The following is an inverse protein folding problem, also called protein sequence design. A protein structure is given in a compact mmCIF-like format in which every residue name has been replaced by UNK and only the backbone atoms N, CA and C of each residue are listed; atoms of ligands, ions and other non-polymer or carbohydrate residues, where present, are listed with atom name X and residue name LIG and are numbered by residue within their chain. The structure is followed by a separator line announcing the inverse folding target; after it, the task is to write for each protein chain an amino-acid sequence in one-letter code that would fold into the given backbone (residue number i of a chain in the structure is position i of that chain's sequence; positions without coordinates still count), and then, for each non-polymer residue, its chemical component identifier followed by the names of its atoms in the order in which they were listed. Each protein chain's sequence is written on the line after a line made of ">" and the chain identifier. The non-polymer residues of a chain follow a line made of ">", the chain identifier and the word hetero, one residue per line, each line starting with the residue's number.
data_IF_127313244010
#
_entry.id   IF_127313244010
#
_cell.length_a   1.000
_cell.length_b   1.000
_cell.length_c   1.000
_cell.angle_alpha   90.00
_cell.angle_beta   90.00
_cell.angle_gamma   90.00
#
_symmetry.space_group_name_H-M   'P 1'
#
loop_
_entity.id
_entity.type
_entity.pdbx_description
1 polymer ?
#
# COMPACT_ATOMS: atom_id res chain seq x y z
N UNK A 1 -1.55 -14.60 1.42
CA UNK A 1 -2.98 -14.28 0.83
C UNK A 1 -3.34 -12.96 0.33
N UNK A 2 -3.21 -11.89 0.69
CA UNK A 2 -3.50 -10.31 0.09
C UNK A 2 -2.83 -10.25 -0.97
N UNK A 3 -0.61 -10.66 -1.07
CA UNK A 3 -0.13 -10.74 -1.94
C UNK A 3 0.11 -11.33 -2.49
N UNK A 4 -0.70 -12.50 -2.95
CA UNK A 4 -0.94 -14.02 -3.76
C UNK A 4 -0.46 -15.07 -3.18
N UNK A 5 0.74 -14.72 -1.82
CA UNK A 5 0.62 -15.99 -1.70
C UNK A 5 -0.14 -16.80 -1.04
N UNK A 6 0.31 -18.37 -0.53
CA UNK A 6 -1.00 -19.60 0.15
C UNK A 6 -0.45 -18.82 1.66
N UNK A 7 -1.47 -19.39 2.51
CA UNK A 7 -1.52 -19.17 4.23
C UNK A 7 0.00 -19.55 4.54
N UNK A 8 0.29 -19.28 5.32
CA UNK A 8 1.28 -19.88 6.39
C UNK A 8 2.30 -20.36 5.29
N UNK A 9 2.81 -19.64 4.08
CA UNK A 9 3.93 -19.42 3.12
C UNK A 9 5.23 -19.05 4.35
N UNK A 10 5.07 -18.08 5.03
CA UNK A 10 6.20 -18.29 5.81
C UNK A 10 6.54 -18.28 7.33
N UNK A 11 5.77 -19.27 7.61
CA UNK A 11 5.34 -20.52 9.08
C UNK A 11 7.09 -20.87 9.16
N UNK A 12 7.95 -21.57 8.16
CA UNK A 12 8.85 -22.28 8.14
C UNK A 12 10.53 -21.32 9.17
N UNK A 13 9.77 -19.54 8.79
CA UNK A 13 10.72 -19.11 8.96
C UNK A 13 10.66 -19.17 10.56
N UNK A 14 9.88 -19.52 11.48
CA UNK A 14 9.59 -19.93 13.21
C UNK A 14 10.31 -20.61 13.74
N UNK A 15 11.29 -21.79 12.58
CA UNK A 15 12.27 -22.63 13.03
C UNK A 15 13.37 -22.15 13.32
N UNK A 16 13.67 -21.14 13.03
CA UNK A 16 14.90 -20.21 12.93
C UNK A 16 15.03 -19.06 13.19
N UNK A 17 13.86 -18.27 13.83
CA UNK A 17 13.95 -17.03 14.15
C UNK A 17 12.28 -16.93 15.00
N UNK A 18 12.38 -15.35 15.33
CA UNK A 18 10.88 -15.35 16.39
C UNK A 18 9.76 -15.29 15.48
N UNK A 19 8.26 -15.77 15.57
CA UNK A 19 7.42 -15.35 14.78
C UNK A 19 7.48 -14.36 14.14
N UNK A 20 7.78 -12.60 14.87
CA UNK A 20 7.66 -11.97 14.37
C UNK A 20 8.51 -11.25 13.20
N UNK A 21 9.82 -12.35 12.90
CA UNK A 21 10.37 -12.25 12.13
C UNK A 21 9.44 -12.68 10.65
N UNK A 22 8.48 -12.99 10.62
CA UNK A 22 7.65 -13.61 9.33
C UNK A 22 6.69 -11.96 9.14
N UNK A 23 7.50 -10.60 9.82
CA UNK A 23 6.60 -9.89 9.01
C UNK A 23 7.56 -9.06 8.58
N UNK A 24 8.49 -9.18 8.56
CA UNK A 24 9.69 -9.24 7.28
C UNK A 24 9.80 -9.47 6.16
N UNK A 25 9.30 -10.83 6.08
CA UNK A 25 9.35 -11.66 4.82
C UNK A 25 7.76 -10.80 4.14
N UNK A 26 7.21 -11.08 5.02
CA UNK A 26 5.69 -10.50 4.29
C UNK A 26 6.08 -9.06 3.67
N UNK A 27 7.06 -7.90 4.38
CA UNK A 27 7.05 -6.83 3.99
C UNK A 27 7.77 -6.82 2.80
N UNK A 28 8.89 -7.73 3.15
CA UNK A 28 10.05 -7.62 1.86
C UNK A 28 9.11 -8.68 0.53
N UNK A 29 8.45 -9.25 0.68
CA UNK A 29 8.12 -10.04 -0.58
C UNK A 29 7.12 -9.25 -1.69
N UNK A 30 7.94 -9.69 -3.31
CA UNK A 30 6.82 -9.25 -4.32
C UNK A 30 5.13 -9.50 -4.25
N UNK A 31 4.74 -9.17 -5.04
CA UNK A 31 3.31 -9.92 -5.55
C UNK A 31 2.70 -10.66 -6.22
N UNK A 32 2.43 -11.78 -5.65
CA UNK A 32 2.36 -13.06 -6.29
C UNK A 32 1.66 -13.30 -8.08
N UNK A 33 0.29 -12.27 -7.97
CA UNK A 33 0.10 -11.75 -9.66
C UNK A 33 0.12 -11.01 -10.42
N UNK A 34 1.21 -10.26 -10.05
CA UNK A 34 1.94 -9.03 -10.45
C UNK A 34 3.32 -9.96 -11.12
N UNK A 35 3.95 -10.56 -10.50
CA UNK A 35 4.86 -11.22 -10.70
C UNK A 35 4.47 -12.65 -11.85
N UNK A 36 3.19 -13.24 -11.59
CA UNK A 36 3.07 -13.97 -12.38
C UNK A 36 2.53 -13.35 -13.91
N UNK A 37 1.73 -12.22 -13.79
CA UNK A 37 1.48 -11.42 -14.78
C UNK A 37 2.28 -10.99 -15.96
N UNK A 38 3.87 -10.68 -15.17
CA UNK A 38 5.31 -10.48 -15.80
C UNK A 38 6.01 -11.68 -16.19
N UNK A 39 5.88 -12.92 -15.77
CA UNK A 39 6.24 -14.00 -15.88
C UNK A 39 5.88 -14.41 -17.41
N UNK A 40 4.12 -14.19 -17.69
CA UNK A 40 3.46 -14.56 -18.34
C UNK A 40 3.62 -14.14 -19.97
N UNK A 41 3.98 -12.77 -19.58
CA UNK A 41 4.07 -11.63 -20.87
C UNK A 41 5.67 -11.54 -20.90
N UNK A 42 6.68 -12.15 -20.64
CA UNK A 42 7.87 -12.65 -21.00
C UNK A 42 8.35 -13.90 -21.87
N UNK A 43 7.34 -14.70 -21.42
CA UNK A 43 7.23 -16.16 -22.30
C UNK A 43 6.00 -15.99 -23.71
N UNK A 44 5.17 -15.21 -23.21
CA UNK A 44 4.50 -14.35 -24.62
C UNK A 44 4.06 -13.19 -24.21
N UNK A 45 4.93 -12.99 -25.25
CA UNK A 45 4.80 -10.78 -25.59
C UNK A 45 4.08 -10.57 -26.47
N UNK A 46 3.31 -9.70 -26.36
CA UNK A 46 2.44 -8.93 -26.81
C UNK A 46 2.91 -8.25 -28.15
N UNK A 47 2.17 -8.03 -29.09
CA UNK A 47 2.61 -6.50 -30.07
C UNK A 47 2.18 -5.37 -29.31
N UNK A 48 3.20 -4.49 -29.37
CA UNK A 48 3.66 -3.25 -29.49
C UNK A 48 2.49 -2.70 -30.09
N UNK A 49 1.85 -1.23 -29.26
CA UNK A 49 0.74 -1.01 -30.12
C UNK A 49 1.05 0.50 -30.20
N UNK A 50 1.78 0.71 -31.21
CA UNK A 50 1.96 2.32 -31.74
C UNK A 50 1.62 3.59 -31.51
N UNK A 51 0.09 2.76 -31.50
CA UNK A 51 -0.95 4.12 -31.68
C UNK A 51 -1.59 4.77 -30.25
N UNK A 52 -0.39 3.81 -29.40
CA UNK A 52 -0.18 4.62 -27.53
C UNK A 52 1.16 5.55 -27.87
N UNK A 53 1.70 5.83 -28.44
CA UNK A 53 3.48 6.60 -28.84
C UNK A 53 2.43 8.24 -28.87
N UNK A 54 2.76 9.28 -28.51
CA UNK A 54 2.88 10.36 -29.01
C UNK A 54 4.09 10.85 -28.58
N UNK A 55 3.77 12.59 -29.33
CA UNK A 55 5.30 13.26 -29.23
C UNK A 55 5.59 13.28 -27.63
N UNK A 56 6.70 13.43 -27.36
CA UNK A 56 7.73 13.93 -26.09
C UNK A 56 7.96 15.33 -26.28
N UNK A 57 7.71 16.04 -25.07
CA UNK A 57 7.14 17.18 -24.77
C UNK A 57 8.85 17.72 -25.07
N UNK A 58 9.02 18.77 -25.61
CA UNK A 58 10.02 19.88 -25.93
C UNK A 58 10.39 20.35 -24.87
N UNK A 59 9.55 20.58 -23.96
CA UNK A 59 9.50 21.40 -23.06
C UNK A 59 8.39 21.26 -21.80
N UNK A 60 8.75 21.79 -20.41
CA UNK A 60 7.80 21.73 -19.43
C UNK A 60 7.81 20.15 -19.06
N UNK A 61 6.71 19.83 -18.07
CA UNK A 61 6.48 18.17 -17.27
C UNK A 61 7.11 17.19 -18.26
N UNK A 62 7.95 16.06 -17.50
CA UNK A 62 8.21 14.71 -18.01
C UNK A 62 6.54 14.24 -18.21
N UNK A 63 6.52 12.98 -19.31
CA UNK A 63 5.58 12.10 -19.65
C UNK A 63 5.16 11.20 -18.12
N UNK A 64 4.32 10.76 -18.00
CA UNK A 64 4.15 10.02 -16.85
C UNK A 64 4.95 8.51 -17.22
N UNK A 65 4.55 8.36 -18.94
CA UNK A 65 5.40 6.99 -19.28
C UNK A 65 6.06 7.47 -20.39
N UNK A 66 7.39 7.31 -20.49
CA UNK A 66 8.05 7.52 -22.10
C UNK A 66 8.48 6.09 -22.58
N UNK A 67 9.51 6.15 -23.88
CA UNK A 67 10.01 5.05 -24.50
C UNK A 67 11.44 5.88 -25.53
N UNK A 68 12.14 5.41 -25.76
CA UNK A 68 12.96 5.78 -26.87
C UNK A 68 13.32 4.67 -28.12
N UNK A 69 13.31 4.97 -28.81
CA UNK A 69 13.40 3.98 -30.25
C UNK A 69 14.99 3.27 -30.45
N UNK A 70 16.01 4.24 -30.05
CA UNK A 70 17.36 4.47 -30.57
C UNK A 70 17.30 5.70 -31.05
N UNK A 71 16.33 6.42 -31.56
CA UNK A 71 16.71 7.28 -32.77
C UNK A 71 15.75 8.73 -32.14
N UNK A 72 14.32 8.65 -31.27
CA UNK A 72 13.47 9.26 -31.16
C UNK A 72 12.57 8.91 -29.43
N UNK A 73 12.72 10.22 -28.75
CA UNK A 73 11.67 9.55 -27.15
C UNK A 73 10.35 9.87 -28.31
N UNK A 74 9.60 9.16 -27.19
CA UNK A 74 8.60 9.15 -27.09
C UNK A 74 7.49 9.16 -26.06
N UNK A 75 6.48 9.89 -25.84
CA UNK A 75 5.48 9.79 -24.93
C UNK A 75 4.88 8.93 -25.35
N UNK A 76 4.35 8.20 -23.59
CA UNK A 76 3.34 6.87 -24.12
C UNK A 76 2.11 7.01 -23.08
N UNK A 77 0.73 7.00 -23.77
CA UNK A 77 -0.44 6.94 -23.28
C UNK A 77 -0.87 5.49 -22.62
N UNK A 78 0.08 5.37 -21.17
CA UNK A 78 -0.59 4.03 -21.03
C UNK A 78 -0.17 4.46 -19.10
N UNK A 79 -1.54 3.95 -18.44
CA UNK A 79 -1.53 3.46 -16.88
C UNK A 79 -0.80 2.32 -16.10
N UNK A 80 -1.08 2.87 -14.78
CA UNK A 80 -0.32 1.71 -13.78
C UNK A 80 -0.99 0.07 -13.84
N UNK A 81 -2.31 0.42 -14.34
CA UNK A 81 -3.27 -0.84 -14.39
C UNK A 81 -3.27 -1.54 -15.59
N UNK A 82 -1.55 -2.55 -16.12
CA UNK A 82 -2.11 -2.55 -17.56
C UNK A 82 -2.97 -3.87 -17.89
N UNK A 83 -4.14 -4.36 -16.73
CA UNK A 83 -4.85 -5.20 -17.06
C UNK A 83 -6.16 -5.21 -16.67
N UNK A 84 -6.70 -3.44 -15.91
CA UNK A 84 -7.96 -2.96 -15.50
C UNK A 84 -8.76 -3.89 -14.88
N UNK A 85 -7.81 -4.53 -13.78
CA UNK A 85 -8.52 -5.97 -13.16
C UNK A 85 -8.52 -4.72 -11.27
N UNK A 86 -9.71 -4.85 -11.01
CA UNK A 86 -10.52 -4.24 -9.35
C UNK A 86 -9.59 -4.87 -8.79
N UNK A 87 -8.77 -4.65 -7.47
CA UNK A 87 -8.44 -5.61 -6.74
C UNK A 87 -9.56 -5.70 -5.59
N UNK A 88 -9.90 -7.11 -4.73
CA UNK A 88 -10.65 -7.14 -3.91
C UNK A 88 -10.42 -6.81 -2.52
N UNK A 89 -11.60 -6.18 -1.91
CA UNK A 89 -11.37 -5.24 -0.77
C UNK A 89 -10.62 -6.12 0.49
N UNK A 90 -9.79 -5.55 1.23
CA UNK A 90 -9.16 -6.24 2.60
C UNK A 90 -9.92 -6.97 3.34
N UNK A 91 -11.27 -6.31 3.31
CA UNK A 91 -12.13 -7.53 4.26
C UNK A 91 -12.44 -8.73 3.60
N UNK A 92 -12.47 -8.56 2.27
CA UNK A 92 -12.55 -10.15 1.79
C UNK A 92 -11.27 -10.94 1.86
N UNK A 93 -10.56 -10.73 2.63
CA UNK A 93 -9.21 -11.59 3.15
C UNK A 93 -9.32 -12.23 4.30
N UNK A 94 -10.51 -11.28 5.21
CA UNK A 94 -10.71 -11.80 6.59
C UNK A 94 -11.54 -12.99 6.65
N UNK A 95 -11.20 -14.15 6.83
CA UNK A 95 -11.96 -15.43 7.07
C UNK A 95 -13.23 -15.01 8.77
N UNK A 96 -14.32 -15.71 8.57
CA UNK A 96 -15.56 -15.97 9.85
C UNK A 96 -14.50 -17.09 10.43
N UNK A 97 -14.43 -16.99 11.70
CA UNK A 97 -13.95 -17.74 13.01
C UNK A 97 -12.73 -17.55 12.93
N UNK A 98 -11.58 -17.03 12.07
CA UNK A 98 -10.35 -16.44 11.85
C UNK A 98 -9.83 -15.77 13.10
N UNK A 99 -8.96 -16.37 14.29
CA UNK A 99 -8.55 -15.63 15.18
C UNK A 99 -7.69 -14.76 14.70
N UNK A 100 -8.05 -13.26 15.19
CA UNK A 100 -7.36 -12.11 15.25
C UNK A 100 -7.04 -11.82 16.35
N UNK A 101 -5.48 -11.21 16.87
CA UNK A 101 -5.19 -10.72 17.73
C UNK A 101 -4.80 -9.56 17.57
N UNK A 102 -5.42 -8.51 18.68
CA UNK A 102 -5.59 -7.84 19.27
C UNK A 102 -4.48 -6.37 19.18
N UNK A 103 -4.64 -5.07 18.50
CA UNK A 103 -3.66 -4.46 18.68
C UNK A 103 -3.21 -4.34 20.24
N UNK A 104 -1.87 -4.15 20.53
CA UNK A 104 -1.72 -3.77 21.59
C UNK A 104 -1.74 -2.39 21.97
N UNK A 105 -1.98 -1.62 23.36
CA UNK A 105 -2.23 -0.46 23.64
C UNK A 105 -0.86 0.23 22.85
N UNK A 106 0.10 0.21 23.05
CA UNK A 106 1.72 0.55 22.33
C UNK A 106 0.88 0.73 20.76
N UNK A 107 1.07 0.13 20.38
CA UNK A 107 0.34 0.02 18.88
C UNK A 107 -0.65 0.83 18.21
N UNK A 108 -1.92 0.84 18.88
CA UNK A 108 -2.93 1.66 18.97
C UNK A 108 -2.70 2.70 19.25
N UNK A 109 -1.98 3.32 20.29
CA UNK A 109 -1.16 4.84 20.68
C UNK A 109 -0.37 5.41 19.27
N UNK A 110 0.45 4.23 19.10
CA UNK A 110 1.69 4.69 17.51
C UNK A 110 0.54 5.01 16.25
N UNK A 111 -0.13 4.02 16.30
CA UNK A 111 -1.38 4.43 14.78
C UNK A 111 -2.14 5.39 15.28
N UNK A 112 -2.86 5.98 15.94
CA UNK A 112 -3.62 6.73 16.35
C UNK A 112 -2.82 8.28 16.43
N UNK A 113 -1.62 8.19 16.41
CA UNK A 113 -0.84 9.43 16.68
C UNK A 113 -0.01 9.56 15.31
N UNK A 114 0.01 8.34 14.42
CA UNK A 114 0.50 8.34 12.86
C UNK A 114 -0.92 9.04 11.77
N UNK A 115 -2.00 8.29 12.46
CA UNK A 115 -3.35 8.67 11.41
C UNK A 115 -4.00 10.07 11.58
N UNK A 116 -3.27 10.82 12.60
CA UNK A 116 -3.72 12.18 13.42
C UNK A 116 -2.86 13.08 12.52
N UNK A 117 -1.60 12.93 12.08
CA UNK A 117 -0.45 13.70 11.35
C UNK A 117 -0.77 13.41 10.21
N UNK A 118 -1.44 12.26 9.45
CA UNK A 118 -1.25 11.71 8.07
C UNK A 118 -2.64 12.91 7.45
N UNK A 119 -2.08 13.03 5.95
CA UNK A 119 -2.95 14.15 5.07
C UNK A 119 -3.98 13.13 4.35
N UNK A 120 -4.54 12.11 5.14
CA UNK A 120 -5.55 11.42 4.48
C UNK A 120 -6.83 11.49 4.71
N UNK A 121 -8.09 11.07 4.08
CA UNK A 121 -9.01 10.98 4.67
C UNK A 121 -9.59 9.72 4.96
N UNK A 122 -10.26 9.97 6.37
CA UNK A 122 -11.28 8.98 6.87
C UNK A 122 -12.42 8.83 7.23
N UNK A 123 -12.97 7.36 7.23
CA UNK A 123 -14.44 7.51 7.67
C UNK A 123 -14.63 7.86 8.73
N UNK A 124 -15.95 8.77 8.72
CA UNK A 124 -16.65 9.61 9.61
C UNK A 124 -16.73 8.18 10.96
N UNK A 125 -15.97 8.35 12.06
CA UNK A 125 -16.18 7.57 13.04
C UNK A 125 -15.12 6.69 13.25
N UNK A 126 -14.29 6.75 12.29
CA UNK A 126 -13.16 5.76 12.27
C UNK A 126 -11.77 6.42 13.57
N UNK A 127 -11.58 7.69 13.73
CA UNK A 127 -10.49 7.76 14.49
C UNK A 127 -11.13 7.77 15.75
N UNK A 128 -12.57 7.90 16.34
CA UNK A 128 -12.78 7.33 17.52
C UNK A 128 -13.09 5.79 17.80
N UNK A 129 -13.31 5.43 16.88
CA UNK A 129 -12.94 3.71 16.83
C UNK A 129 -11.79 3.45 17.32
N UNK A 130 -10.70 4.33 16.87
CA UNK A 130 -9.46 3.57 17.08
C UNK A 130 -9.20 4.03 18.54
N UNK A 131 -9.73 5.18 18.85
CA UNK A 131 -9.18 5.91 20.36
C UNK A 131 -10.13 5.37 21.43
N UNK A 132 -11.26 4.36 20.92
CA UNK A 132 -12.11 3.47 22.16
C UNK A 132 -11.08 2.47 22.28
N UNK A 133 -10.72 1.51 21.21
CA UNK A 133 -9.58 0.52 20.88
C UNK A 133 -7.99 0.96 21.79
N UNK A 134 -7.95 1.85 21.95
CA UNK A 134 -6.64 2.26 22.12
C UNK A 134 -7.00 2.50 23.97
N UNK A 135 -8.11 2.89 24.70
CA UNK A 135 -8.15 3.06 26.11
C UNK A 135 -8.67 1.48 26.25
N UNK A 136 -9.39 0.37 25.92
CA UNK A 136 -9.59 -0.42 25.87
C UNK A 136 -8.67 -1.75 26.42
N UNK A 137 -7.58 -1.15 25.06
CA UNK A 137 -6.46 -1.97 25.35
C UNK A 137 -5.23 -1.58 26.62
N UNK A 138 -5.77 -0.34 27.46
CA UNK A 138 -5.12 0.33 28.48
C UNK A 138 -4.23 1.51 28.18
N UNK A 139 -4.27 1.78 27.29
CA UNK A 139 -3.13 2.93 26.39
C UNK A 139 -4.07 3.97 26.80
N UNK A 140 -3.61 5.21 26.61
CA UNK A 140 -3.69 6.81 26.89
C UNK A 140 -3.66 7.38 25.26
N UNK A 141 -4.85 7.66 25.14
CA UNK A 141 -4.78 8.48 24.22
C UNK A 141 -4.27 9.57 24.09
N UNK A 142 -3.10 9.87 22.66
CA UNK A 142 -2.17 11.67 22.85
C UNK A 142 -2.98 12.34 22.44
N UNK A 143 -2.13 13.54 22.81
CA UNK A 143 -3.18 14.40 22.30
C UNK A 143 -3.50 14.93 20.59
N UNK A 144 -4.31 15.60 20.28
CA UNK A 144 -4.55 16.26 18.82
C UNK A 144 -3.65 16.78 18.78
N UNK A 145 -2.83 16.68 17.59
CA UNK A 145 -1.77 17.88 17.03
C UNK A 145 -2.53 19.33 16.63
N UNK A 146 -2.27 20.04 17.70
CA UNK A 146 -2.45 21.50 16.71
C UNK A 146 -1.51 21.72 15.62
N UNK A 147 -2.32 21.95 14.87
CA UNK A 147 -2.24 22.46 13.67
C UNK A 147 -0.89 23.68 13.83
N UNK A 148 0.25 23.87 13.33
CA UNK A 148 1.09 24.83 13.31
C UNK A 148 0.49 26.37 12.83
N UNK A 149 -0.45 25.74 11.98
CA UNK A 149 -1.11 27.14 11.41
C UNK A 149 -2.22 28.28 12.19
N UNK A 150 -2.19 27.47 13.34
CA UNK A 150 -2.84 27.92 14.61
C UNK A 150 -2.28 28.49 15.51
N UNK A 151 -0.72 28.79 15.74
CA UNK A 151 -0.05 29.52 16.65
C UNK A 151 -0.04 30.10 15.90
N UNK A 152 0.47 30.48 14.57
CA UNK A 152 0.57 31.93 13.82
C UNK A 152 -0.29 33.18 13.70
N UNK A 153 -1.64 32.25 14.38
CA UNK A 153 -2.68 33.74 14.45
C UNK A 153 -2.75 33.84 15.67
N UNK A 154 -2.47 33.06 16.30
CA UNK A 154 -2.48 33.51 18.25
C UNK A 154 -1.69 34.23 18.52
N UNK A 155 -0.43 34.35 17.91
CA UNK A 155 1.22 35.83 18.49
C UNK A 155 0.96 37.20 17.70
#
# INVERSE_FOLDING_TARGET
>A
RLQGFDTDWTLPAEDVAKPSARWGLVGSAVSVPVAQWLGDRLNRPGAYAPVRDTLFPSSGMAPRAARFDGRRRFAVSIGTDPIGLRPPSVAAFMREGEQRELLSAKASVGFLARTRRAKLRFAPGFIEAVERHCVAMGGVVPARPVSPQLELIAA
#
